data_IF_559304041237
#
_entry.id   IF_559304041237
#
_cell.length_a   1.000
_cell.length_b   1.000
_cell.length_c   1.000
_cell.angle_alpha   90.00
_cell.angle_beta   90.00
_cell.angle_gamma   90.00
#
_symmetry.space_group_name_H-M   'P 1'
#
loop_
_entity.id
_entity.type
_entity.pdbx_description
1 polymer ?
#
# COMPACT_ATOMS: atom_id res chain seq x y z
N UNK A 1 -2.05 -15.67 17.12
CA UNK A 1 -1.17 -14.83 17.08
C UNK A 1 -0.76 -13.21 16.73
N UNK A 2 -0.74 -12.20 17.58
CA UNK A 2 -0.48 -10.77 16.77
C UNK A 2 0.02 -10.60 15.28
N UNK A 3 -1.19 -9.99 14.59
CA UNK A 3 -1.02 -9.21 13.28
C UNK A 3 0.12 -8.01 13.35
N UNK A 4 1.19 -7.46 12.96
CA UNK A 4 1.51 -6.39 12.46
C UNK A 4 0.99 -5.96 11.18
N UNK A 5 0.35 -4.82 10.38
CA UNK A 5 -0.11 -4.71 9.34
C UNK A 5 0.38 -3.29 8.71
N UNK A 6 1.24 -2.74 7.75
CA UNK A 6 1.14 -1.70 6.91
C UNK A 6 0.15 -1.41 6.30
N UNK A 7 -0.55 0.13 6.25
CA UNK A 7 -1.42 1.12 5.46
C UNK A 7 -0.32 1.21 4.65
N UNK A 8 -0.51 1.36 3.08
CA UNK A 8 -0.48 2.13 2.17
C UNK A 8 -1.22 2.83 1.56
N UNK A 9 -0.87 4.21 2.26
CA UNK A 9 -1.87 5.68 2.17
C UNK A 9 -2.12 6.01 0.45
N UNK A 10 -3.25 5.35 0.22
CA UNK A 10 -3.27 6.15 -1.62
C UNK A 10 -3.99 7.82 -1.45
N UNK A 11 -4.20 8.08 -0.09
CA UNK A 11 -4.98 8.94 -0.42
C UNK A 11 -3.21 10.14 -0.01
N UNK A 12 -2.26 9.98 0.33
CA UNK A 12 -1.12 10.78 0.62
C UNK A 12 0.56 10.81 0.49
N UNK A 13 0.14 9.67 -0.45
CA UNK A 13 1.43 8.92 -1.20
C UNK A 13 1.79 7.90 -2.49
N UNK A 14 2.66 9.18 -3.18
CA UNK A 14 2.41 8.25 -4.45
C UNK A 14 2.32 6.97 -4.73
N UNK A 15 2.09 6.53 -5.79
CA UNK A 15 1.87 4.87 -5.57
C UNK A 15 3.07 3.99 -6.07
N UNK A 16 4.08 4.75 -6.66
CA UNK A 16 5.78 4.27 -6.73
C UNK A 16 6.38 4.08 -5.40
N UNK A 17 6.26 5.21 -4.32
CA UNK A 17 6.77 5.21 -3.25
C UNK A 17 5.54 4.29 -2.28
N UNK A 18 4.59 4.20 -2.49
CA UNK A 18 4.17 3.21 -1.56
C UNK A 18 4.40 1.87 -2.04
N UNK A 19 4.61 1.28 -3.08
CA UNK A 19 5.17 -0.02 -3.31
C UNK A 19 6.82 0.01 -3.08
N UNK A 20 7.78 0.85 -2.94
CA UNK A 20 8.86 1.38 -2.00
C UNK A 20 8.51 0.70 -0.61
N UNK A 21 7.84 1.42 0.12
CA UNK A 21 7.10 1.02 1.17
C UNK A 21 6.67 -0.03 1.37
N UNK A 22 5.90 -0.52 0.91
CA UNK A 22 5.28 -1.81 0.89
C UNK A 22 6.79 -3.20 1.59
N UNK A 23 7.36 -3.02 0.02
CA UNK A 23 8.34 -3.68 0.20
C UNK A 23 9.43 -3.56 1.53
N UNK A 24 9.81 -2.60 1.83
CA UNK A 24 10.67 -2.18 3.31
C UNK A 24 9.93 -2.76 4.45
N UNK A 25 8.29 -2.58 4.06
CA UNK A 25 7.22 -3.20 5.51
C UNK A 25 7.81 -4.40 5.39
N UNK A 26 7.97 -5.33 4.38
CA UNK A 26 8.11 -6.41 4.26
C UNK A 26 9.18 -7.02 4.96
N UNK A 27 9.76 -6.35 4.23
CA UNK A 27 11.77 -6.42 4.93
C UNK A 27 12.11 -6.22 6.15
N UNK A 28 10.90 -5.11 6.50
CA UNK A 28 10.85 -5.17 8.53
C UNK A 28 9.94 -5.65 9.29
N UNK A 29 9.31 -6.54 8.62
CA UNK A 29 8.89 -7.86 9.52
C UNK A 29 7.39 -7.51 9.52
N UNK A 30 6.87 -6.70 8.79
CA UNK A 30 5.12 -6.31 8.79
C UNK A 30 4.53 -8.22 8.07
N UNK A 31 3.79 -8.46 8.43
CA UNK A 31 2.98 -9.85 8.33
C UNK A 31 1.81 -9.54 7.79
N UNK A 32 1.23 -8.50 7.07
CA UNK A 32 0.33 -8.05 6.70
C UNK A 32 0.25 -6.56 5.48
N UNK A 33 -0.30 -6.29 4.50
CA UNK A 33 -0.12 -5.25 3.69
C UNK A 33 -1.73 -4.62 3.66
N UNK A 34 -2.21 -3.17 3.63
CA UNK A 34 -3.20 -3.38 2.87
C UNK A 34 -3.52 -1.84 2.43
N UNK A 35 -4.52 -1.53 1.47
CA UNK A 35 -4.32 0.14 0.48
C UNK A 35 -5.93 0.46 0.60
N UNK A 36 -6.07 1.57 0.66
CA UNK A 36 -7.41 1.77 0.05
C UNK A 36 -7.76 1.77 -0.98
N UNK A 37 -8.95 1.95 -1.39
CA UNK A 37 -9.51 2.11 -3.06
C UNK A 37 -10.12 3.14 -3.06
N UNK A 38 -9.94 4.41 -3.70
CA UNK A 38 -10.55 5.69 -3.72
C UNK A 38 -10.52 6.06 -5.33
N UNK A 39 -11.73 6.49 -5.60
CA UNK A 39 -11.53 7.12 -6.99
C UNK A 39 -11.01 8.84 -6.87
N UNK A 40 -11.38 8.96 -5.97
CA UNK A 40 -10.86 10.85 -5.78
C UNK A 40 -9.95 11.07 -4.36
N UNK A 41 -9.35 12.11 -4.47
CA UNK A 41 -8.38 11.88 -3.60
C UNK A 41 -9.46 13.14 -2.26
N UNK A 42 -9.25 12.39 -0.87
CA UNK A 42 -10.29 12.98 -0.06
C UNK A 42 -10.22 14.86 0.02
N UNK A 43 -9.26 15.06 -0.03
CA UNK A 43 -8.78 16.99 -0.01
C UNK A 43 -7.94 16.97 -0.80
N UNK A 44 -7.88 18.32 -1.39
CA UNK A 44 -6.69 19.14 -2.33
C UNK A 44 -5.48 18.99 -1.06
N UNK A 45 -5.32 18.84 -0.30
CA UNK A 45 -4.31 18.80 0.77
C UNK A 45 -3.25 17.33 0.58
N UNK A 46 -4.21 16.30 0.49
CA UNK A 46 -3.26 15.17 0.32
C UNK A 46 -3.37 14.72 -1.14
N UNK A 47 -3.89 14.91 -2.04
CA UNK A 47 -3.64 14.88 -3.27
C UNK A 47 -3.63 14.01 -4.02
N UNK A 48 -3.68 12.48 -3.35
CA UNK A 48 -3.00 11.15 -4.17
C UNK A 48 -4.72 10.22 -4.35
N UNK A 49 -4.90 9.62 -5.04
CA UNK A 49 -5.79 8.39 -5.37
C UNK A 49 -5.51 7.48 -5.96
N UNK A 50 -4.92 6.46 -5.69
CA UNK A 50 -3.77 5.53 -6.18
C UNK A 50 -4.88 4.87 -6.79
N UNK A 51 -4.78 3.99 -8.29
CA UNK A 51 -5.60 2.86 -8.58
C UNK A 51 -5.03 1.88 -8.14
N UNK A 52 -5.84 1.56 -6.80
CA UNK A 52 -5.50 -0.15 -6.21
C UNK A 52 -5.57 -0.96 -6.47
N UNK A 53 -6.58 -1.64 -7.86
CA UNK A 53 -6.25 -3.20 -8.39
C UNK A 53 -4.63 -2.82 -9.32
N UNK A 54 -4.38 -1.96 -10.09
CA UNK A 54 -3.23 -1.80 -10.69
C UNK A 54 -1.99 -1.90 -9.73
N UNK A 55 -2.03 -1.06 -8.36
CA UNK A 55 -0.62 -1.12 -7.48
C UNK A 55 -1.12 -2.45 -6.77
N UNK A 56 -1.80 -3.43 -6.40
CA UNK A 56 -1.67 -4.39 -5.78
C UNK A 56 -1.04 -5.60 -6.65
N UNK A 57 -1.36 -5.15 -8.03
CA UNK A 57 -0.46 -6.40 -8.75
C UNK A 57 0.79 -5.87 -9.16
N UNK A 58 1.15 -4.78 -8.64
CA UNK A 58 2.20 -5.01 -8.77
C UNK A 58 2.76 -5.13 -7.27
N UNK A 59 2.45 -5.00 -6.59
CA UNK A 59 2.97 -5.18 -5.03
C UNK A 59 2.76 -6.55 -4.83
N UNK A 60 2.00 -7.33 -5.32
CA UNK A 60 2.10 -8.91 -5.16
C UNK A 60 3.26 -9.54 -5.92
N UNK A 61 3.58 -8.68 -6.95
CA UNK A 61 4.39 -9.42 -7.85
C UNK A 61 6.12 -9.08 -7.31
N UNK A 62 6.13 -7.42 -6.26
CA UNK A 62 7.26 -6.71 -5.85
C UNK A 62 7.26 -7.50 -3.81
N UNK A 63 6.20 -8.29 -3.86
CA UNK A 63 7.13 -8.91 -2.16
C UNK A 63 6.46 -10.29 -2.16
N UNK A 64 7.04 -10.95 -1.44
CA UNK A 64 6.52 -12.58 -1.71
C UNK A 64 5.96 -13.39 -0.78
N UNK A 65 5.59 -12.58 0.56
CA UNK A 65 4.33 -13.44 1.59
C UNK A 65 3.37 -12.60 2.31
N UNK A 66 4.07 -11.23 1.78
CA UNK A 66 2.75 -10.28 3.08
C UNK A 66 1.24 -10.48 1.90
N UNK A 67 0.48 -10.75 2.84
CA UNK A 67 -0.74 -10.73 2.48
C UNK A 67 -1.14 -9.38 2.14
N UNK A 68 -2.15 -8.88 0.99
CA UNK A 68 -2.96 -7.68 1.26
C UNK A 68 -4.29 -7.77 1.25
N UNK A 69 -5.09 -6.70 1.71
CA UNK A 69 -6.37 -6.59 2.09
C UNK A 69 -6.81 -4.68 1.97
#
# INVERSE_FOLDING_TARGET
MTVYGFHASHEQVPPADLLAAAVRAESAGFTAAMCSDHFSPWSVRQGESGFAWSWLGAALQATDHVPFG
#
